data_IF_427534243172
#
_entry.id   IF_427534243172
#
_cell.length_a   1.000
_cell.length_b   1.000
_cell.length_c   1.000
_cell.angle_alpha   90.00
_cell.angle_beta   90.00
_cell.angle_gamma   90.00
#
_symmetry.space_group_name_H-M   'P 1'
#
loop_
_entity.id
_entity.type
_entity.pdbx_description
1 polymer ?
#
# COMPACT_ATOMS: atom_id res chain seq x y z
N UNK A 1 -37.12 -3.99 -5.14
CA UNK A 1 -35.68 -3.73 -5.88
C UNK A 1 -35.41 -2.72 -5.19
N UNK A 2 -34.44 -2.56 -4.23
CA UNK A 2 -34.26 -1.21 -3.62
C UNK A 2 -32.79 -1.04 -4.28
N UNK A 3 -32.98 0.14 -5.85
CA UNK A 3 -32.18 1.08 -6.01
C UNK A 3 -30.76 1.67 -4.91
N UNK A 4 -29.88 1.07 -5.25
CA UNK A 4 -28.98 1.74 -4.10
C UNK A 4 -28.12 2.73 -4.93
N UNK A 5 -28.27 3.99 -4.29
CA UNK A 5 -27.97 5.09 -4.99
C UNK A 5 -26.30 4.91 -4.52
N UNK A 6 -25.64 4.78 -5.57
CA UNK A 6 -24.15 4.71 -5.76
C UNK A 6 -23.53 5.97 -5.33
N UNK A 7 -23.22 6.13 -4.00
CA UNK A 7 -22.59 7.29 -3.07
C UNK A 7 -21.48 7.49 -4.01
N UNK A 8 -22.19 8.87 -4.84
CA UNK A 8 -20.86 9.51 -5.47
C UNK A 8 -19.98 10.29 -4.15
N UNK A 9 -18.76 10.13 -4.50
CA UNK A 9 -17.62 10.57 -3.45
C UNK A 9 -17.52 11.81 -4.08
N UNK A 10 -17.71 12.72 -3.66
CA UNK A 10 -16.75 14.20 -4.16
C UNK A 10 -15.39 13.90 -3.54
N UNK A 11 -15.07 14.91 -4.69
CA UNK A 11 -13.46 15.45 -4.50
C UNK A 11 -12.96 15.45 -3.45
N UNK A 12 -13.76 16.16 -2.24
CA UNK A 12 -12.76 16.09 -1.06
C UNK A 12 -13.27 14.78 -0.29
N UNK A 13 -14.11 13.88 -0.38
CA UNK A 13 -14.21 12.41 0.46
C UNK A 13 -13.39 11.40 -0.52
N UNK A 14 -12.69 11.85 -1.49
CA UNK A 14 -11.51 10.96 -2.43
C UNK A 14 -9.80 11.77 -1.52
N UNK A 15 -9.90 12.67 -1.07
CA UNK A 15 -8.65 13.46 -0.82
C UNK A 15 -8.75 12.91 0.31
N UNK A 16 -10.04 12.76 1.54
CA UNK A 16 -9.75 12.32 2.59
C UNK A 16 -9.64 11.02 2.66
N UNK A 17 -10.07 9.55 1.68
CA UNK A 17 -9.69 8.66 1.25
C UNK A 17 -8.42 8.37 0.88
N UNK A 18 -7.63 8.81 0.23
CA UNK A 18 -6.16 8.89 -0.36
C UNK A 18 -5.30 9.20 1.04
N UNK A 19 -5.62 9.96 1.78
CA UNK A 19 -4.50 10.83 2.96
C UNK A 19 -4.83 9.39 4.02
N UNK A 20 -5.94 8.90 4.17
CA UNK A 20 -6.40 7.69 5.07
C UNK A 20 -5.43 6.57 4.39
N UNK A 21 -5.31 6.10 3.23
CA UNK A 21 -4.66 5.04 2.48
C UNK A 21 -3.28 5.19 2.53
N UNK A 22 -2.98 6.71 2.70
CA UNK A 22 -1.33 6.61 2.35
C UNK A 22 -0.90 6.56 4.01
N UNK A 23 -1.56 6.77 4.79
CA UNK A 23 -1.32 6.28 6.75
C UNK A 23 -1.41 5.20 6.87
N UNK A 24 -2.17 4.27 6.49
CA UNK A 24 -2.45 3.05 6.24
C UNK A 24 -1.24 2.09 5.63
N UNK A 25 -0.98 2.39 4.96
CA UNK A 25 0.14 1.91 3.66
C UNK A 25 1.65 2.32 4.83
N UNK A 26 1.58 3.55 5.33
CA UNK A 26 3.08 3.81 6.36
C UNK A 26 3.95 4.11 5.31
N UNK A 27 5.19 3.24 6.10
CA UNK A 27 6.54 3.46 5.02
C UNK A 27 6.46 2.66 3.98
N UNK A 28 5.58 1.67 3.99
CA UNK A 28 6.20 0.79 2.45
C UNK A 28 6.26 1.10 1.60
N UNK A 29 7.29 0.61 0.77
CA UNK A 29 7.55 0.78 -0.74
C UNK A 29 7.74 -0.60 -1.39
N UNK A 30 7.38 0.02 -2.58
CA UNK A 30 7.51 -1.50 -3.23
C UNK A 30 9.07 -1.52 -3.90
N UNK A 31 9.65 -2.76 -3.78
CA UNK A 31 11.42 -3.42 -3.43
C UNK A 31 11.53 -3.02 -1.75
N UNK A 32 10.80 -2.32 -1.28
CA UNK A 32 11.05 -2.36 0.08
C UNK A 32 11.21 -3.74 0.97
N UNK A 33 11.88 -4.06 2.24
CA UNK A 33 11.66 -5.14 3.22
C UNK A 33 11.34 -4.86 4.52
N UNK A 34 10.19 -5.52 5.12
CA UNK A 34 9.46 -4.95 6.00
C UNK A 34 9.16 -6.20 7.20
N UNK A 35 9.54 -5.84 8.27
CA UNK A 35 9.12 -7.03 9.61
C UNK A 35 7.60 -6.50 9.74
N UNK A 36 7.17 -7.43 9.63
CA UNK A 36 5.28 -7.27 10.01
C UNK A 36 5.27 -8.31 11.65
N UNK A 37 4.70 -7.20 12.55
CA UNK A 37 4.69 -7.50 13.75
C UNK A 37 3.05 -8.48 14.15
N UNK A 38 2.68 -8.55 13.52
CA UNK A 38 1.05 -9.51 13.09
C UNK A 38 1.35 -10.74 12.95
N UNK A 39 2.09 -10.49 11.95
CA UNK A 39 2.18 -12.55 11.10
C UNK A 39 3.38 -12.93 11.60
N UNK A 40 4.56 -11.87 12.15
CA UNK A 40 5.97 -12.02 12.69
C UNK A 40 6.59 -12.56 11.37
N UNK A 41 6.42 -11.76 10.22
CA UNK A 41 7.25 -12.23 9.01
C UNK A 41 8.21 -11.52 8.32
N UNK A 42 9.26 -11.53 7.70
CA UNK A 42 9.85 -10.11 6.49
C UNK A 42 9.24 -10.57 5.58
N UNK A 43 7.97 -9.21 5.34
CA UNK A 43 7.50 -9.21 3.80
C UNK A 43 8.34 -8.11 2.61
N UNK A 44 8.54 -8.79 1.51
CA UNK A 44 9.13 -7.68 0.35
C UNK A 44 7.70 -7.26 -0.21
N UNK A 45 7.31 -5.84 -0.30
CA UNK A 45 6.90 -5.39 -1.04
C UNK A 45 7.16 -5.36 -3.08
N UNK A 46 6.28 -6.16 -3.30
CA UNK A 46 6.24 -6.02 -4.66
C UNK A 46 5.19 -5.21 -5.43
N UNK A 47 4.03 -4.91 -4.82
CA UNK A 47 2.86 -3.89 -5.33
C UNK A 47 2.30 -3.34 -4.50
N UNK A 48 1.87 -2.04 -4.86
CA UNK A 48 0.91 -1.13 -3.83
C UNK A 48 -0.06 -0.38 -4.33
N UNK A 49 -1.36 -1.25 -4.40
CA UNK A 49 -2.50 -1.31 -5.06
C UNK A 49 -2.91 -0.04 -4.31
N UNK A 50 -3.10 1.56 -4.41
CA UNK A 50 -4.33 2.80 -3.70
C UNK A 50 -5.49 2.60 -3.99
N UNK A 51 -6.30 1.83 -4.85
CA UNK A 51 -7.32 1.99 -5.14
C UNK A 51 -7.92 3.58 -5.81
N UNK A 52 -9.47 3.73 -6.09
CA UNK A 52 -10.54 3.29 -5.25
C UNK A 52 -10.49 1.92 -5.95
N UNK A 53 -11.19 1.00 -4.97
CA UNK A 53 -12.01 0.15 -6.16
C UNK A 53 -13.48 -0.01 -5.37
N UNK A 54 -14.26 -0.05 -6.21
CA UNK A 54 -15.61 -0.62 -5.62
C UNK A 54 -15.79 -2.11 -4.84
N UNK A 55 -15.64 -1.47 -3.66
CA UNK A 55 -16.20 -2.45 -2.39
C UNK A 55 -15.23 -2.71 -1.30
N UNK A 56 -14.87 -3.52 -0.06
CA UNK A 56 -14.55 -3.71 1.28
C UNK A 56 -13.17 -3.16 1.37
N UNK A 57 -12.21 -3.76 0.26
CA UNK A 57 -10.79 -3.10 0.21
C UNK A 57 -10.56 -1.52 -0.83
N UNK A 58 -10.55 -0.65 0.40
CA UNK A 58 -10.10 0.17 -0.48
C UNK A 58 -8.60 0.33 -1.63
N UNK A 59 -7.63 -0.39 -0.77
CA UNK A 59 -6.07 -0.75 -1.11
C UNK A 59 -5.39 -1.73 -0.94
N UNK A 60 -4.77 -2.44 -1.33
CA UNK A 60 -3.80 -3.44 -1.13
C UNK A 60 -2.87 -3.40 -1.59
N UNK A 61 -1.75 -4.46 -1.12
CA UNK A 61 0.04 -4.40 -1.13
C UNK A 61 -0.03 -6.40 -1.77
N UNK A 62 0.96 -6.69 -2.25
CA UNK A 62 1.08 -7.39 -2.95
C UNK A 62 2.24 -8.03 -1.79
N UNK A 63 2.45 -8.94 -1.46
CA UNK A 63 3.97 -8.86 -0.57
C UNK A 63 4.65 -10.30 -0.55
N UNK A 64 5.72 -10.83 -0.53
CA UNK A 64 6.66 -11.51 -0.63
C UNK A 64 7.43 -12.16 0.39
N UNK A 65 6.77 -13.18 0.97
CA UNK A 65 7.97 -13.64 2.32
C UNK A 65 8.49 -15.45 2.07
N UNK A 66 8.46 -15.83 3.35
CA UNK A 66 9.32 -17.20 3.32
C UNK A 66 8.17 -18.67 2.74
N UNK A 67 7.08 -18.35 2.58
CA UNK A 67 5.63 -18.92 2.30
C UNK A 67 5.38 -18.94 0.95
N UNK A 68 5.44 -17.40 0.45
CA UNK A 68 5.36 -17.28 -0.81
C UNK A 68 4.33 -15.77 -1.27
N UNK A 69 3.86 -15.57 -2.14
CA UNK A 69 3.50 -14.46 -2.57
C UNK A 69 2.16 -14.02 -1.85
N UNK A 70 1.83 -12.91 -1.62
CA UNK A 70 0.30 -12.90 -0.80
C UNK A 70 -0.15 -11.51 -0.92
N UNK A 71 -1.51 -11.24 -1.07
CA UNK A 71 -1.82 -9.98 -0.93
C UNK A 71 -2.50 -9.40 0.11
N UNK A 72 -2.53 -8.63 0.80
CA UNK A 72 -3.39 -7.72 2.32
C UNK A 72 -3.61 -6.59 2.39
N UNK A 73 -4.66 -5.97 3.32
CA UNK A 73 -4.96 -4.37 3.81
C UNK A 73 -4.71 -4.17 5.01
N UNK A 74 -3.68 -5.12 5.91
CA UNK A 74 -3.09 -4.70 6.94
C UNK A 74 -2.55 -3.53 7.09
N UNK A 75 -2.92 -2.65 7.69
CA UNK A 75 -2.39 -1.44 8.11
C UNK A 75 -1.22 -1.26 9.20
N UNK A 76 -0.12 -0.33 8.75
CA UNK A 76 1.01 -0.25 9.30
C UNK A 76 0.93 0.09 11.02
N UNK A 77 0.85 -0.49 11.63
CA UNK A 77 1.54 -0.03 13.20
C UNK A 77 2.94 -0.41 13.69
N UNK A 78 3.30 1.44 13.80
CA UNK A 78 4.50 1.85 14.25
C UNK A 78 4.99 1.56 15.57
N UNK A 79 4.25 0.91 16.40
CA UNK A 79 4.70 -0.32 17.56
C UNK A 79 5.24 -1.51 17.22
N UNK A 80 4.49 -2.22 16.27
CA UNK A 80 5.04 -3.49 15.64
C UNK A 80 6.05 -3.96 14.83
N UNK A 81 5.35 -2.68 13.66
CA UNK A 81 6.26 -3.33 12.16
C UNK A 81 7.60 -2.23 11.93
N UNK A 82 8.34 -2.81 11.59
CA UNK A 82 9.85 -1.99 10.98
C UNK A 82 9.84 -2.36 10.22
N UNK A 83 11.01 -0.53 9.81
CA UNK A 83 11.75 -1.08 8.30
C UNK A 83 12.55 -1.77 8.24
N UNK A 84 13.02 -2.54 7.84
CA UNK A 84 14.46 -3.96 7.19
C UNK A 84 14.94 -2.95 6.25
N UNK A 85 14.11 -3.07 5.35
CA UNK A 85 15.17 -2.35 4.23
C UNK A 85 14.11 -1.55 3.23
N UNK A 86 14.84 0.24 3.28
CA UNK A 86 13.54 1.20 2.46
C UNK A 86 14.47 1.10 1.02
N UNK A 87 14.20 1.03 -0.19
CA UNK A 87 15.13 1.71 -1.38
C UNK A 87 14.45 2.92 -1.36
N UNK A 88 16.12 3.58 -2.46
CA UNK A 88 16.07 4.91 -2.42
C UNK A 88 14.71 5.01 -2.97
N UNK A 89 14.20 6.61 -2.46
CA UNK A 89 12.66 7.15 -3.46
C UNK A 89 13.03 7.21 -4.66
N UNK A 90 13.13 6.21 -5.74
CA UNK A 90 13.40 6.60 -7.06
C UNK A 90 12.19 7.32 -7.54
N UNK A 91 12.33 8.81 -7.41
CA UNK A 91 11.59 9.26 -8.39
C UNK A 91 11.43 9.15 -9.85
N UNK A 92 10.22 8.50 -9.97
CA UNK A 92 10.51 7.93 -11.68
C UNK A 92 10.57 9.02 -12.49
N UNK A 93 10.79 9.86 -12.42
CA UNK A 93 11.45 11.19 -13.36
C UNK A 93 13.36 10.92 -13.18
N UNK A 94 13.89 10.06 -12.27
CA UNK A 94 15.58 9.87 -12.16
C UNK A 94 15.89 8.91 -13.13
N UNK A 95 14.79 7.53 -13.09
CA UNK A 95 14.83 6.65 -13.99
C UNK A 95 14.80 7.08 -15.23
N UNK A 96 14.52 8.21 -15.79
CA UNK A 96 13.98 8.23 -17.33
C UNK A 96 15.44 9.17 -17.47
N UNK A 97 16.48 9.54 -16.61
CA UNK A 97 17.59 10.03 -17.25
C UNK A 97 18.97 9.60 -17.12
N UNK A 98 18.59 8.23 -17.06
CA UNK A 98 19.94 7.20 -17.38
C UNK A 98 20.03 6.70 -18.82
N UNK A 99 19.37 7.19 -19.77
CA UNK A 99 19.20 6.89 -21.01
C UNK A 99 19.47 7.96 -21.94
N UNK A 100 20.10 9.06 -21.76
CA UNK A 100 20.62 10.31 -22.54
C UNK A 100 22.45 10.43 -22.99
#
# INVERSE_FOLDING_TARGET
MHGGKGLEMDDKDLQVLAVWIATAIGPRMVGGRYYDGYWGTEDEVLDIDRGPHEGWLPWTITVRDEHGERWHCTAWDPQRDKVVFQPADTDPMDAARETS
#
